data_IF_410686756331
#
_entry.id   IF_410686756331
#
_cell.length_a   1.000
_cell.length_b   1.000
_cell.length_c   1.000
_cell.angle_alpha   90.00
_cell.angle_beta   90.00
_cell.angle_gamma   90.00
#
_symmetry.space_group_name_H-M   'P 1'
#
loop_
_entity.id
_entity.type
_entity.pdbx_description
1 polymer ?
#
# COMPACT_ATOMS: atom_id res chain seq x y z
N UNK A 1 -17.46 -2.89 20.73
CA UNK A 1 -17.95 -3.44 19.21
C UNK A 1 -16.61 -4.31 19.14
N UNK A 2 -15.43 -3.64 18.36
CA UNK A 2 -14.40 -4.48 18.55
C UNK A 2 -13.72 -5.27 19.36
N UNK A 3 -13.81 -5.76 20.12
CA UNK A 3 -13.40 -6.37 21.62
C UNK A 3 -13.73 -8.08 21.56
N UNK A 4 -14.97 -8.32 20.32
CA UNK A 4 -15.33 -10.19 20.47
C UNK A 4 -14.46 -10.97 19.81
N UNK A 5 -14.28 -11.63 20.80
CA UNK A 5 -13.78 -13.02 19.77
C UNK A 5 -13.97 -13.37 18.99
N UNK A 6 -15.36 -13.41 18.75
CA UNK A 6 -16.15 -14.10 16.92
C UNK A 6 -15.29 -13.41 15.77
N UNK A 7 -15.23 -14.08 15.56
CA UNK A 7 -14.48 -14.24 13.84
C UNK A 7 -15.37 -12.99 13.12
N UNK A 8 -16.97 -13.54 13.09
CA UNK A 8 -17.65 -12.74 12.25
C UNK A 8 -17.99 -11.63 12.46
N UNK A 9 -17.95 -10.99 13.70
CA UNK A 9 -18.31 -10.22 14.80
C UNK A 9 -17.15 -9.22 14.35
N UNK A 10 -15.76 -9.86 14.52
CA UNK A 10 -14.67 -8.58 14.06
C UNK A 10 -14.72 -8.58 12.80
N UNK A 11 -14.88 -9.29 11.37
CA UNK A 11 -15.22 -9.06 9.94
C UNK A 11 -16.36 -7.93 9.63
N UNK A 12 -17.41 -8.11 11.17
CA UNK A 12 -18.74 -6.89 10.59
C UNK A 12 -17.94 -5.58 10.73
N UNK A 13 -17.05 -5.72 12.22
CA UNK A 13 -16.37 -4.21 12.70
C UNK A 13 -15.54 -3.57 11.81
N UNK A 14 -14.53 -4.51 11.53
CA UNK A 14 -13.35 -4.22 10.35
C UNK A 14 -14.29 -3.42 8.99
N UNK A 15 -15.05 -3.86 8.64
CA UNK A 15 -16.06 -3.59 7.50
C UNK A 15 -16.55 -2.12 8.01
N UNK A 16 -17.09 -2.13 9.53
CA UNK A 16 -17.71 -0.68 9.60
C UNK A 16 -17.02 0.23 10.03
N UNK A 17 -15.71 -0.23 10.73
CA UNK A 17 -14.66 1.11 10.56
C UNK A 17 -13.89 1.68 8.92
N UNK A 18 -14.25 0.90 7.98
CA UNK A 18 -13.41 1.39 6.69
C UNK A 18 -14.74 1.90 5.91
N UNK A 19 -16.17 1.54 6.39
CA UNK A 19 -17.20 2.99 6.10
C UNK A 19 -16.74 3.89 6.45
N UNK A 20 -16.86 4.24 7.76
CA UNK A 20 -16.89 5.24 8.93
C UNK A 20 -15.63 5.77 8.10
N UNK A 21 -14.52 5.58 8.11
CA UNK A 21 -13.25 5.78 7.74
C UNK A 21 -12.62 6.25 6.17
N UNK A 22 -13.84 6.28 5.49
CA UNK A 22 -14.01 6.34 3.86
C UNK A 22 -13.81 7.95 3.47
N UNK A 23 -13.99 8.92 4.86
CA UNK A 23 -13.81 10.38 4.34
C UNK A 23 -13.43 10.68 5.71
N UNK A 24 -13.09 12.11 5.62
CA UNK A 24 -12.42 13.01 6.48
C UNK A 24 -13.34 13.13 8.03
N UNK A 25 -14.26 13.15 7.92
CA UNK A 25 -15.47 13.33 8.64
C UNK A 25 -15.26 12.38 9.74
N UNK A 26 -15.69 10.97 9.11
CA UNK A 26 -15.58 9.52 9.81
C UNK A 26 -14.52 9.40 10.75
N UNK A 27 -13.01 9.92 9.70
CA UNK A 27 -11.91 9.72 10.16
C UNK A 27 -11.47 10.59 11.69
N UNK A 28 -11.81 11.97 11.00
CA UNK A 28 -11.71 12.60 12.35
C UNK A 28 -12.80 11.86 13.49
N UNK A 29 -14.46 11.48 13.30
CA UNK A 29 -14.28 10.69 14.36
C UNK A 29 -14.00 9.75 15.68
N UNK A 30 -13.14 8.24 14.21
CA UNK A 30 -12.49 7.41 14.81
C UNK A 30 -11.35 8.03 15.54
N UNK A 31 -10.65 9.10 15.24
CA UNK A 31 -9.40 10.12 16.02
C UNK A 31 -9.60 10.16 17.22
N UNK A 32 -11.15 10.72 17.46
CA UNK A 32 -12.03 11.05 19.05
C UNK A 32 -11.63 10.06 19.82
N UNK A 33 -11.68 8.63 19.24
CA UNK A 33 -11.95 7.43 20.02
C UNK A 33 -10.99 7.22 20.90
N UNK A 34 -9.51 7.65 20.21
CA UNK A 34 -8.51 7.56 20.92
C UNK A 34 -7.68 5.98 20.94
N UNK A 35 -7.35 5.48 22.31
CA UNK A 35 -7.15 4.77 22.24
C UNK A 35 -7.36 3.28 22.03
N UNK A 36 -8.64 3.42 22.40
CA UNK A 36 -10.05 2.52 22.01
C UNK A 36 -9.39 1.76 20.34
N UNK A 37 -9.73 3.39 19.19
CA UNK A 37 -9.43 2.95 17.91
C UNK A 37 -7.80 2.22 17.65
N UNK A 38 -7.01 2.60 18.45
CA UNK A 38 -5.38 2.33 18.05
C UNK A 38 -5.54 0.96 19.02
N UNK A 39 -5.93 0.28 20.00
CA UNK A 39 -5.67 -0.96 20.06
C UNK A 39 -6.82 -1.90 18.86
N UNK A 40 -7.74 -0.92 18.47
CA UNK A 40 -8.29 -1.74 16.85
C UNK A 40 -7.65 -1.49 15.73
N UNK A 41 -6.83 -0.75 15.36
CA UNK A 41 -5.68 -0.69 14.33
C UNK A 41 -4.95 -1.66 14.66
N UNK A 42 -3.95 -1.85 16.17
CA UNK A 42 -2.80 -3.16 15.97
C UNK A 42 -3.64 -4.59 16.04
N UNK A 43 -4.95 -4.57 16.18
CA UNK A 43 -5.74 -6.21 16.25
C UNK A 43 -5.51 -6.16 14.80
N UNK A 44 -6.02 -5.31 14.08
CA UNK A 44 -6.64 -5.26 12.55
C UNK A 44 -4.92 -5.46 11.70
N UNK A 45 -3.71 -4.96 12.78
CA UNK A 45 -2.32 -5.34 11.94
C UNK A 45 -2.09 -6.50 12.28
N UNK A 46 -2.62 -7.15 13.66
CA UNK A 46 -2.33 -8.97 13.66
C UNK A 46 -3.05 -9.43 12.76
N UNK A 47 -4.14 -9.51 12.53
CA UNK A 47 -4.74 -10.03 11.34
C UNK A 47 -4.50 -10.24 10.44
N UNK A 48 -3.33 -9.15 9.73
CA UNK A 48 -3.60 -9.08 8.42
C UNK A 48 -2.05 -9.53 8.55
N UNK A 49 -1.53 -10.13 9.85
CA UNK A 49 -0.13 -11.36 9.60
C UNK A 49 -0.77 -12.73 9.89
N UNK A 50 -1.78 -12.69 10.82
CA UNK A 50 -1.84 -13.78 10.98
C UNK A 50 -3.64 -15.00 10.76
N UNK A 51 -4.37 -14.18 10.31
CA UNK A 51 -5.80 -14.58 10.21
C UNK A 51 -5.90 -15.64 8.68
N UNK A 52 -7.02 -16.04 8.56
CA UNK A 52 -7.59 -16.42 7.42
C UNK A 52 -7.25 -15.83 6.35
N UNK A 53 -7.35 -16.24 4.51
CA UNK A 53 -7.01 -15.59 3.63
C UNK A 53 -8.21 -14.04 3.48
N UNK A 54 -9.51 -14.96 3.60
CA UNK A 54 -10.40 -13.84 3.57
C UNK A 54 -10.39 -12.58 4.48
N UNK A 55 -10.19 -13.40 5.83
CA UNK A 55 -9.95 -11.97 6.92
C UNK A 55 -8.89 -11.30 6.75
N UNK A 56 -7.92 -11.70 5.64
CA UNK A 56 -6.74 -10.59 5.80
C UNK A 56 -6.88 -9.79 4.55
N UNK A 57 -7.89 -10.04 3.98
CA UNK A 57 -8.05 -9.55 2.50
C UNK A 57 -9.26 -8.16 3.28
N UNK A 58 -10.00 -8.58 3.99
CA UNK A 58 -10.58 -7.68 4.82
C UNK A 58 -9.76 -6.64 5.28
N UNK A 59 -9.23 -7.00 6.30
CA UNK A 59 -8.71 -5.90 6.43
C UNK A 59 -7.15 -5.51 5.70
N UNK A 60 -6.73 -5.75 4.87
CA UNK A 60 -6.24 -4.49 3.75
C UNK A 60 -6.79 -3.67 3.40
N UNK A 61 -8.15 -4.48 2.81
CA UNK A 61 -9.34 -2.96 2.39
C UNK A 61 -9.53 -2.28 3.12
N UNK A 62 -9.51 -2.90 4.30
CA UNK A 62 -10.03 -1.67 5.85
C UNK A 62 -8.93 -0.18 5.69
N UNK A 63 -7.97 -1.06 5.66
CA UNK A 63 -6.79 -0.20 6.09
C UNK A 63 -6.23 0.42 5.05
N UNK A 64 -6.71 0.25 3.44
CA UNK A 64 -6.50 1.35 2.29
C UNK A 64 -7.71 2.43 2.63
N UNK A 65 -8.62 2.00 3.00
CA UNK A 65 -9.62 2.28 3.07
C UNK A 65 -9.46 4.26 4.32
N UNK A 66 -8.71 3.76 5.03
CA UNK A 66 -8.75 4.64 6.51
C UNK A 66 -7.63 5.30 6.14
N UNK A 67 -6.58 4.49 5.47
CA UNK A 67 -5.14 5.69 5.41
C UNK A 67 -5.62 6.81 3.79
N UNK A 68 -6.56 6.15 3.21
CA UNK A 68 -6.51 7.16 1.90
C UNK A 68 -6.85 8.76 2.09
N UNK A 69 -5.75 9.16 2.02
CA UNK A 69 -6.51 11.00 1.65
C UNK A 69 -6.50 11.56 0.23
N UNK A 70 -7.47 12.13 -0.02
CA UNK A 70 -7.10 13.05 -1.42
C UNK A 70 -6.32 14.18 -0.98
N UNK A 71 -5.50 14.23 -2.42
CA UNK A 71 -4.35 15.41 -2.38
C UNK A 71 -5.05 16.78 -1.65
N UNK A 72 -6.15 17.06 -2.06
CA UNK A 72 -6.90 18.13 -1.85
C UNK A 72 -7.27 18.25 0.23
N UNK A 73 -7.71 16.88 0.83
CA UNK A 73 -7.17 16.80 1.59
C UNK A 73 -5.85 16.80 3.15
N UNK A 74 -4.97 16.51 2.23
CA UNK A 74 -3.58 16.93 3.08
C UNK A 74 -3.55 17.98 3.65
N UNK A 75 -3.66 18.08 4.73
CA UNK A 75 -3.46 19.23 5.79
C UNK A 75 -2.44 18.30 6.40
N UNK A 76 -1.43 18.91 7.41
CA UNK A 76 -0.10 18.19 8.72
C UNK A 76 -1.04 17.23 9.41
N UNK A 77 -2.06 18.38 9.99
CA UNK A 77 -2.39 17.27 11.09
C UNK A 77 -3.18 15.86 10.36
N UNK A 78 -4.17 15.87 9.50
CA UNK A 78 -4.51 14.42 8.59
C UNK A 78 -3.38 13.62 8.53
N UNK A 79 -2.44 14.21 7.96
CA UNK A 79 -0.70 13.75 7.40
C UNK A 79 -0.92 12.97 8.79
N UNK A 80 -0.50 13.46 9.77
CA UNK A 80 0.36 13.17 11.62
C UNK A 80 -0.54 12.21 11.57
N UNK A 81 -2.26 12.35 11.39
CA UNK A 81 -3.15 11.29 11.73
C UNK A 81 -2.95 9.98 11.04
N UNK A 82 -2.73 10.07 9.76
CA UNK A 82 -2.77 8.66 9.16
C UNK A 82 -1.51 8.06 9.35
N UNK A 83 -0.15 8.59 9.30
CA UNK A 83 0.92 8.13 9.28
C UNK A 83 0.80 7.65 10.87
N UNK A 84 -0.04 8.44 12.23
CA UNK A 84 0.29 7.70 13.44
C UNK A 84 -0.93 6.10 13.69
N UNK A 85 -1.76 5.87 12.42
CA UNK A 85 -2.76 4.83 12.40
C UNK A 85 -1.87 4.04 11.56
N UNK A 86 -1.09 3.88 10.39
CA UNK A 86 -0.17 3.45 10.06
C UNK A 86 1.01 2.69 10.75
N UNK A 87 1.47 3.75 11.58
CA UNK A 87 2.53 2.81 12.79
C UNK A 87 1.86 1.97 13.96
N UNK A 88 0.41 2.56 13.93
CA UNK A 88 -0.40 1.32 15.17
C UNK A 88 -0.35 -0.09 14.52
N UNK A 89 -0.20 -0.18 13.51
CA UNK A 89 -0.93 -1.59 12.64
C UNK A 89 0.25 -2.33 13.36
N UNK A 90 1.93 -2.24 13.27
CA UNK A 90 2.83 -2.91 13.83
C UNK A 90 4.06 -2.50 13.75
N UNK A 91 4.87 -3.06 14.71
CA UNK A 91 5.98 -2.28 14.60
C UNK A 91 7.11 -1.49 13.93
N UNK A 92 6.92 -2.57 12.55
CA UNK A 92 7.32 -2.95 11.48
C UNK A 92 6.52 -2.67 10.33
N UNK A 93 5.47 -1.71 9.65
CA UNK A 93 4.20 -1.63 9.30
C UNK A 93 4.46 -1.83 7.81
N UNK A 94 5.59 -1.00 7.08
CA UNK A 94 6.06 -0.96 5.88
C UNK A 94 6.26 -2.82 5.51
N UNK A 95 7.34 -3.06 6.58
CA UNK A 95 7.66 -4.15 6.22
C UNK A 95 6.93 -5.46 6.57
N UNK A 96 5.36 -5.21 7.12
CA UNK A 96 4.44 -5.97 7.02
C UNK A 96 3.93 -6.30 5.80
N UNK A 97 3.46 -4.89 5.14
CA UNK A 97 2.78 -4.69 3.74
C UNK A 97 3.46 -5.38 2.54
N UNK A 98 4.97 -5.38 2.46
CA UNK A 98 6.01 -5.81 1.41
C UNK A 98 6.26 -7.07 1.62
N UNK A 99 5.73 -7.59 3.08
CA UNK A 99 6.22 -9.37 3.15
C UNK A 99 4.31 -9.88 2.94
N UNK A 100 3.94 -8.96 2.49
CA UNK A 100 2.48 -9.90 1.66
C UNK A 100 2.59 -9.66 0.28
N UNK A 101 3.08 -8.33 0.02
CA UNK A 101 2.82 -7.93 -1.70
C UNK A 101 4.46 -8.76 -2.73
N UNK A 102 4.49 -9.84 -1.94
CA UNK A 102 5.67 -10.86 -2.58
C UNK A 102 5.35 -12.03 -2.16
N UNK A 103 3.76 -12.51 -1.89
CA UNK A 103 3.61 -13.69 -1.36
C UNK A 103 2.82 -14.44 -2.43
N UNK A 104 3.01 -15.45 -2.92
CA UNK A 104 2.34 -16.04 -4.23
C UNK A 104 0.67 -16.42 -4.50
N UNK A 105 0.05 -15.25 -3.71
CA UNK A 105 -1.31 -14.95 -3.16
C UNK A 105 -2.47 -13.82 -3.98
N UNK A 106 -2.37 -13.84 -5.39
CA UNK A 106 -2.96 -13.06 -5.90
C UNK A 106 -3.42 -11.64 -4.96
N UNK A 107 -4.80 -12.05 -4.77
CA UNK A 107 -5.78 -11.32 -3.60
C UNK A 107 -4.90 -10.79 -2.59
N UNK A 108 -4.05 -11.27 -1.69
CA UNK A 108 -3.39 -10.70 -0.64
C UNK A 108 -2.32 -9.85 -1.11
N UNK A 109 -1.72 -10.37 -2.33
CA UNK A 109 -0.94 -9.41 -2.98
C UNK A 109 -1.28 -7.96 -3.35
N UNK A 110 -2.04 -7.87 -4.08
CA UNK A 110 -2.64 -7.14 -4.42
C UNK A 110 -3.46 -6.21 -3.61
N UNK A 111 -3.86 -6.77 -2.55
CA UNK A 111 -4.55 -6.40 -1.77
C UNK A 111 -3.55 -5.36 -0.75
N UNK A 112 -2.16 -6.00 -0.89
CA UNK A 112 -0.84 -4.73 -0.17
C UNK A 112 -0.58 -4.41 -0.70
N UNK A 113 -0.99 -3.91 -2.42
CA UNK A 113 -0.42 -3.38 -3.24
C UNK A 113 -1.35 -1.87 -3.37
N UNK A 114 -2.50 -2.22 -2.79
CA UNK A 114 -3.66 -1.17 -2.86
C UNK A 114 -4.07 -0.40 -1.54
N UNK A 115 -2.73 -0.93 -0.39
CA UNK A 115 -2.77 -0.33 0.79
C UNK A 115 -1.53 1.13 0.43
N UNK A 116 -0.06 0.11 -0.29
CA UNK A 116 0.72 1.40 -0.45
C UNK A 116 0.31 2.34 -1.18
N UNK A 117 -0.69 2.03 -2.77
CA UNK A 117 -1.58 2.86 -3.23
C UNK A 117 -2.43 4.15 -2.57
N UNK A 118 -3.05 4.07 -1.47
CA UNK A 118 -3.78 4.46 -0.33
C UNK A 118 -2.65 5.49 0.01
N UNK A 119 -1.35 5.08 0.14
CA UNK A 119 -0.90 5.97 0.81
C UNK A 119 0.47 6.44 0.36
N UNK A 120 0.19 6.80 -1.26
CA UNK A 120 1.17 6.71 -2.48
C UNK A 120 1.70 8.11 -2.29
N UNK A 121 0.39 9.15 -2.26
CA UNK A 121 0.37 10.20 -2.38
C UNK A 121 0.79 10.90 -1.58
N UNK A 122 1.02 10.55 0.14
CA UNK A 122 1.19 10.98 0.91
C UNK A 122 3.26 10.97 1.72
N UNK A 123 3.64 12.03 1.58
CA UNK A 123 4.81 12.54 1.93
C UNK A 123 6.12 11.51 2.76
N UNK A 124 4.80 11.71 4.05
CA UNK A 124 5.38 10.66 5.17
C UNK A 124 5.75 9.09 4.62
N UNK A 125 4.69 8.75 3.99
CA UNK A 125 4.83 7.21 2.99
C UNK A 125 6.02 7.21 2.16
N UNK A 126 5.84 8.52 1.53
CA UNK A 126 7.41 8.36 0.49
C UNK A 126 8.66 8.26 0.80
N UNK A 127 9.03 8.70 2.44
CA UNK A 127 9.91 9.02 2.80
C UNK A 127 10.26 7.47 3.08
N UNK A 128 9.48 6.70 4.25
CA UNK A 128 9.32 5.37 4.84
C UNK A 128 9.52 4.42 3.64
N UNK A 129 8.84 4.75 2.36
CA UNK A 129 9.08 3.70 1.39
C UNK A 129 10.71 3.99 0.29
N UNK A 130 10.94 5.38 0.58
CA UNK A 130 12.48 5.04 -0.01
C UNK A 130 13.46 4.83 1.01
N UNK A 131 13.53 5.23 2.58
CA UNK A 131 14.35 4.66 2.82
C UNK A 131 13.96 2.82 3.17
N UNK A 132 13.06 2.12 2.88
CA UNK A 132 13.23 0.78 2.57
C UNK A 132 14.35 0.35 1.46
N UNK A 133 15.00 -0.43 2.12
CA UNK A 133 16.13 -0.88 1.30
C UNK A 133 15.48 -1.65 -0.07
N UNK A 134 15.42 -1.75 -1.13
CA UNK A 134 15.19 -2.44 -2.04
C UNK A 134 13.60 -1.77 -2.93
N UNK A 135 12.86 -1.31 -1.67
CA UNK A 135 11.49 -0.90 -2.29
C UNK A 135 11.53 -0.09 -3.94
N UNK A 136 11.95 0.81 -4.06
CA UNK A 136 11.98 1.38 -5.17
C UNK A 136 12.65 0.92 -6.27
N UNK A 137 13.35 -0.25 -6.28
CA UNK A 137 14.06 -1.62 -7.13
C UNK A 137 12.77 -1.97 -7.41
N UNK A 138 12.28 -2.98 -6.20
CA UNK A 138 10.78 -3.36 -6.75
C UNK A 138 10.10 -3.08 -7.31
N UNK A 139 9.66 -1.48 -6.73
CA UNK A 139 8.40 -0.69 -7.65
C UNK A 139 8.46 -0.62 -9.15
N UNK A 140 9.67 -0.34 -9.69
CA UNK A 140 10.34 -0.12 -11.06
C UNK A 140 10.25 -1.84 -11.99
N UNK A 141 10.73 -2.58 -10.96
CA UNK A 141 10.53 -4.35 -11.89
C UNK A 141 9.36 -4.72 -12.27
N UNK A 142 9.11 -4.73 -13.66
CA UNK A 142 8.52 -5.72 -14.50
C UNK A 142 8.40 -7.19 -14.35
N UNK A 143 9.15 -7.48 -13.93
CA UNK A 143 9.92 -8.94 -14.26
C UNK A 143 8.80 -10.20 -12.64
N UNK A 144 8.91 -9.30 -11.49
CA UNK A 144 8.23 -9.91 -10.54
C UNK A 144 6.87 -10.16 -10.60
N UNK A 145 6.03 -9.37 -10.94
CA UNK A 145 4.42 -9.43 -11.28
C UNK A 145 3.76 -10.87 -12.09
N UNK A 146 3.35 -11.71 -11.39
CA UNK A 146 2.80 -12.80 -11.98
C UNK A 146 1.70 -13.07 -12.99
N UNK A 147 0.85 -12.30 -13.04
CA UNK A 147 -0.53 -12.00 -13.30
C UNK A 147 -0.70 -10.31 -14.09
N UNK A 148 -2.21 -10.32 -14.61
CA UNK A 148 -2.44 -9.37 -14.84
C UNK A 148 -2.87 -8.30 -13.87
N UNK A 149 -3.59 -8.89 -13.06
CA UNK A 149 -4.30 -7.86 -11.52
C UNK A 149 -2.83 -7.31 -10.94
N UNK A 150 -1.95 -8.13 -10.28
CA UNK A 150 -0.99 -7.84 -10.09
C UNK A 150 0.10 -6.91 -11.01
N UNK A 151 0.05 -7.02 -12.19
CA UNK A 151 0.50 -5.69 -12.99
C UNK A 151 -0.15 -4.63 -13.15
N UNK A 152 -1.45 -4.54 -13.01
CA UNK A 152 -2.46 -3.26 -12.67
C UNK A 152 -2.26 -2.62 -11.59
N UNK A 153 -2.09 -3.73 -10.91
CA UNK A 153 -2.37 -2.72 -8.73
C UNK A 153 -0.75 -2.14 -8.57
N UNK A 154 0.22 -2.84 -9.17
CA UNK A 154 1.60 -2.10 -9.02
C UNK A 154 1.45 -0.41 -9.71
N UNK A 155 1.15 -0.58 -11.66
CA UNK A 155 0.99 0.24 -12.15
C UNK A 155 0.21 1.59 -11.64
N UNK A 156 -1.07 1.17 -10.87
CA UNK A 156 -1.53 2.29 -9.93
C UNK A 156 -0.97 2.68 -9.05
N UNK A 157 0.25 1.94 -8.40
CA UNK A 157 1.00 2.31 -7.10
C UNK A 157 1.95 3.39 -7.44
N UNK A 158 2.73 2.97 -8.81
CA UNK A 158 3.85 3.79 -9.54
C UNK A 158 2.84 4.77 -9.84
N UNK A 159 1.83 5.06 -10.53
CA UNK A 159 0.88 6.20 -11.13
C UNK A 159 0.65 7.15 -10.00
N UNK A 160 0.16 6.55 -8.93
CA UNK A 160 0.10 7.41 -7.57
C UNK A 160 1.26 7.99 -6.76
N UNK A 161 2.27 7.19 -7.18
CA UNK A 161 3.90 8.18 -6.19
C UNK A 161 4.32 9.02 -7.67
N UNK A 162 3.85 8.47 -9.18
CA UNK A 162 4.04 10.09 -10.11
C UNK A 162 3.30 11.23 -10.01
N UNK A 163 2.75 11.03 -9.70
CA UNK A 163 1.70 11.93 -9.58
C UNK A 163 1.14 12.85 -8.32
N UNK A 164 1.68 11.92 -7.62
CA UNK A 164 2.01 12.87 -5.78
C UNK A 164 2.51 14.49 -6.48
N UNK A 165 2.63 15.77 -5.49
CA UNK A 165 3.45 17.03 -6.08
C UNK A 165 4.37 16.69 -4.89
N UNK A 166 4.65 15.73 -4.25
CA UNK A 166 6.21 15.73 -3.46
C UNK A 166 7.11 14.46 -3.86
N UNK A 167 6.68 14.11 -4.99
CA UNK A 167 7.42 12.79 -5.29
C UNK A 167 8.97 13.08 -5.93
N UNK A 168 8.79 14.31 -6.44
CA UNK A 168 10.16 14.83 -7.61
C UNK A 168 11.44 15.00 -6.51
N UNK A 169 10.78 15.74 -5.51
CA UNK A 169 11.40 16.33 -4.43
C UNK A 169 11.86 15.19 -3.62
N UNK A 170 11.08 14.34 -3.01
CA UNK A 170 11.48 13.26 -2.04
C UNK A 170 11.99 12.20 -2.60
N UNK A 171 11.86 11.62 -4.03
CA UNK A 171 13.12 10.27 -4.59
C UNK A 171 14.27 11.15 -5.44
N UNK A 172 13.77 12.11 -5.24
CA UNK A 172 15.07 12.60 -6.38
C UNK A 172 14.45 12.32 -7.63
N UNK A 173 15.63 12.75 -8.85
CA UNK A 173 15.78 12.81 -9.95
C UNK A 173 15.76 11.38 -10.64
N UNK A 174 16.80 11.15 -9.85
CA UNK A 174 17.17 9.01 -10.61
C UNK A 174 15.95 8.58 -9.89
N UNK A 175 15.49 8.36 -9.29
CA UNK A 175 14.42 7.62 -8.91
C UNK A 175 12.75 7.95 -9.06
N UNK A 176 12.53 9.22 -9.88
CA UNK A 176 11.18 9.90 -10.03
C UNK A 176 11.56 9.85 -12.15
N UNK A 177 12.61 10.01 -12.28
CA UNK A 177 12.14 9.45 -13.83
C UNK A 177 11.87 7.92 -14.16
N UNK A 178 12.31 7.42 -13.01
CA UNK A 178 12.18 5.46 -13.59
C UNK A 178 10.67 5.55 -13.10
N UNK A 179 10.34 5.77 -12.03
CA UNK A 179 9.02 5.72 -12.33
C UNK A 179 8.11 6.40 -13.21
N UNK A 180 7.98 7.61 -13.67
CA UNK A 180 7.69 8.17 -14.50
C UNK A 180 7.85 7.42 -15.97
N UNK A 181 9.11 7.05 -16.36
CA UNK A 181 9.38 6.07 -17.21
C UNK A 181 8.66 4.70 -17.13
N UNK A 182 8.29 3.74 -16.17
CA UNK A 182 7.63 3.24 -16.14
C UNK A 182 5.87 3.03 -16.39
N UNK A 183 5.39 4.35 -15.82
CA UNK A 183 3.73 5.38 -15.78
C UNK A 183 3.80 5.11 -17.65
N UNK A 184 4.88 6.07 -17.88
CA UNK A 184 4.42 6.36 -19.49
C UNK A 184 4.40 4.43 -20.29
N UNK A 185 5.26 3.87 -19.99
CA UNK A 185 5.36 2.97 -20.68
C UNK A 185 3.99 1.72 -20.37
N UNK A 186 3.33 1.92 -19.38
CA UNK A 186 1.63 1.27 -19.09
C UNK A 186 2.40 -0.20 -18.63
N UNK A 187 1.44 -1.08 -17.70
CA UNK A 187 1.78 -2.05 -17.02
C UNK A 187 2.22 -3.20 -17.98
N UNK A 188 1.97 -3.12 -19.10
CA UNK A 188 2.16 -4.61 -20.16
C UNK A 188 3.31 -4.39 -20.73
N UNK A 189 4.07 -3.05 -20.61
CA UNK A 189 5.55 -3.06 -21.55
C UNK A 189 6.09 -4.25 -21.15
N UNK A 190 7.20 -4.76 -22.13
CA UNK A 190 8.39 -5.63 -22.02
C UNK A 190 9.34 -5.07 -22.83
N UNK A 191 10.24 -5.11 -22.13
CA UNK A 191 11.61 -4.41 -22.81
C UNK A 191 12.37 -5.21 -24.01
N UNK A 192 12.23 -5.70 -25.19
CA UNK A 192 12.76 -6.38 -26.34
C UNK A 192 14.18 -6.78 -25.49
N UNK A 193 14.38 -8.04 -25.59
CA UNK A 193 16.16 -9.09 -25.02
C UNK A 193 16.23 -8.72 -26.57
N UNK A 194 17.21 -8.41 -27.16
CA UNK A 194 17.85 -8.06 -28.32
C UNK A 194 18.40 -9.66 -27.81
N UNK A 195 18.53 -10.98 -27.99
CA UNK A 195 19.25 -12.16 -28.12
C UNK A 195 19.93 -12.17 -29.31
N UNK A 196 21.05 -11.75 -29.27
CA UNK A 196 22.29 -12.36 -30.12
C UNK A 196 22.37 -13.63 -30.51
N UNK A 197 22.33 -14.30 -30.64
CA UNK A 197 22.63 -15.99 -30.96
C UNK A 197 23.89 -15.82 -31.76
N UNK A 198 24.94 -15.66 -30.99
CA UNK A 198 25.96 -16.16 -31.77
C UNK A 198 26.63 -17.29 -32.52
N UNK A 199 25.83 -17.99 -33.50
CA UNK A 199 25.97 -19.25 -34.07
C UNK A 199 27.78 -19.10 -34.58
N UNK A 200 28.02 -19.98 -33.43
CA UNK A 200 29.32 -20.74 -33.54
C UNK A 200 29.87 -21.59 -34.51
N UNK A 201 30.34 -21.21 -35.74
CA UNK A 201 30.79 -22.12 -36.17
C UNK A 201 31.94 -22.46 -36.23
N UNK A 202 31.85 -23.88 -36.08
CA UNK A 202 32.55 -25.45 -36.29
C UNK A 202 31.63 -26.20 -36.69
#
# INVERSE_FOLDING_TARGET
>A
MAEGQDPTLFGVAVDTIAILGSNVEGKLVLQKAGSHFQRGLNRIGHQIKNAPTEMRIRCLDAVSSLLFLQPEQQTEDLLRMTESWFSSLSNQPLELFRSISTQPFPDLHCGALRVFTAIANQPWAQQEMLASPGFMEYMVDRSVEPDKASKEAKYELVKALVNSKTAAEIFGNQYYLRLRAYMLEGPYYVKAISTTAVEGAE
#
